data_IF_834906302150
#
_entry.id   IF_834906302150
#
_cell.length_a   1.000
_cell.length_b   1.000
_cell.length_c   1.000
_cell.angle_alpha   90.00
_cell.angle_beta   90.00
_cell.angle_gamma   90.00
#
_symmetry.space_group_name_H-M   'P 1'
#
loop_
_entity.id
_entity.type
_entity.pdbx_description
1 polymer ?
#
# COMPACT_ATOMS: atom_id res chain seq x y z
N UNK A 1 3.76 9.28 23.12
CA UNK A 1 2.09 9.21 24.32
C UNK A 1 2.32 10.02 25.55
N UNK A 2 1.70 10.79 25.74
CA UNK A 2 1.49 11.03 27.46
C UNK A 2 0.52 10.61 28.01
N UNK A 3 0.61 9.78 29.54
CA UNK A 3 -0.58 9.32 30.25
C UNK A 3 -1.61 10.71 30.65
N UNK A 4 -3.20 10.68 30.49
CA UNK A 4 -3.97 10.93 31.10
C UNK A 4 -3.72 10.95 32.51
N UNK A 5 -4.49 12.33 32.93
CA UNK A 5 -5.25 11.75 33.98
C UNK A 5 -6.09 11.05 34.42
N UNK A 6 -7.18 11.05 33.53
CA UNK A 6 -8.11 10.38 33.03
C UNK A 6 -8.03 9.22 33.32
N UNK A 7 -8.92 8.37 33.34
CA UNK A 7 -8.63 6.56 33.54
C UNK A 7 -9.80 5.52 33.26
N UNK A 8 -10.19 4.67 32.49
CA UNK A 8 -11.37 4.14 32.30
C UNK A 8 -11.32 2.66 33.06
N UNK A 9 -12.87 2.99 33.80
CA UNK A 9 -13.25 1.73 34.61
C UNK A 9 -13.81 0.78 33.76
N UNK A 10 -13.32 -0.67 33.76
CA UNK A 10 -13.86 -1.71 33.27
C UNK A 10 -14.24 -2.75 34.54
N UNK A 11 -15.84 -2.68 34.51
CA UNK A 11 -16.89 -3.63 35.11
C UNK A 11 -17.09 -4.60 34.95
N UNK A 12 -17.28 -6.24 35.83
CA UNK A 12 -18.02 -7.06 35.71
C UNK A 12 -18.97 -7.60 36.23
N UNK A 13 -20.11 -8.15 35.30
CA UNK A 13 -21.21 -8.63 36.20
C UNK A 13 -21.35 -9.84 36.50
N UNK A 14 -20.23 -10.67 36.31
CA UNK A 14 -19.57 -12.18 37.03
C UNK A 14 -19.17 -12.20 38.61
N UNK A 15 -19.10 -10.62 38.86
CA UNK A 15 -18.30 -10.68 40.36
C UNK A 15 -17.31 -10.18 40.14
N UNK A 16 -16.36 -10.30 39.18
CA UNK A 16 -15.08 -9.91 38.94
C UNK A 16 -14.71 -8.30 39.62
N UNK A 17 -13.74 -8.39 40.59
CA UNK A 17 -13.38 -6.55 40.82
C UNK A 17 -13.30 -5.89 39.17
N UNK A 18 -13.54 -4.59 39.27
CA UNK A 18 -13.34 -3.69 38.60
C UNK A 18 -11.63 -3.34 38.21
N UNK A 19 -11.28 -2.97 37.07
CA UNK A 19 -10.08 -2.55 36.74
C UNK A 19 -10.01 -1.26 36.47
N UNK A 20 -8.63 -0.52 37.24
CA UNK A 20 -8.91 0.95 36.44
C UNK A 20 -7.82 0.70 35.20
N UNK A 21 -8.20 1.49 33.96
CA UNK A 21 -7.50 1.17 32.66
C UNK A 21 -6.81 2.63 32.13
N UNK A 22 -5.05 3.02 32.52
CA UNK A 22 -4.60 4.62 31.66
C UNK A 22 -5.17 4.52 30.05
N UNK A 23 -5.88 5.76 30.37
CA UNK A 23 -5.82 6.48 28.80
C UNK A 23 -4.68 7.19 28.85
N UNK A 24 -4.08 7.06 27.41
CA UNK A 24 -2.85 7.79 26.33
C UNK A 24 -3.77 8.44 25.65
N UNK A 25 -2.78 9.86 25.48
CA UNK A 25 -3.69 10.78 24.27
C UNK A 25 -2.31 10.32 23.22
N UNK A 26 -3.08 10.93 22.00
CA UNK A 26 -2.03 11.16 20.97
C UNK A 26 -1.76 12.62 20.74
N UNK A 27 -1.03 12.86 19.68
CA UNK A 27 -0.77 14.33 19.26
C UNK A 27 -1.96 14.69 18.81
N UNK A 28 -2.47 13.46 17.57
CA UNK A 28 -3.94 14.16 17.18
C UNK A 28 -4.72 12.69 17.29
N UNK A 29 -6.03 12.35 16.51
CA UNK A 29 -6.54 11.60 16.79
C UNK A 29 -7.45 11.18 18.34
N UNK A 30 -7.95 9.65 18.24
CA UNK A 30 -8.63 9.22 19.08
C UNK A 30 -7.48 9.31 20.55
N UNK A 31 -8.47 9.30 21.71
CA UNK A 31 -7.39 8.24 23.09
C UNK A 31 -7.72 7.00 22.87
N UNK A 32 -6.33 6.15 23.41
CA UNK A 32 -6.53 5.04 23.61
C UNK A 32 -6.52 4.65 25.07
N UNK A 33 -7.29 3.71 24.90
CA UNK A 33 -7.21 2.49 26.23
C UNK A 33 -6.18 1.62 26.71
N UNK A 34 -5.29 1.33 27.52
CA UNK A 34 -4.04 0.80 27.58
C UNK A 34 -4.47 -0.71 28.21
N UNK A 35 -4.47 -1.15 27.36
CA UNK A 35 -5.07 -3.19 28.06
C UNK A 35 -3.92 -4.02 28.14
N UNK A 36 -2.89 -3.46 28.26
CA UNK A 36 -1.43 -4.55 28.01
C UNK A 36 -1.43 -5.09 29.44
N UNK A 37 -1.83 -4.54 30.52
CA UNK A 37 -1.84 -5.71 32.02
C UNK A 37 -3.06 -6.17 32.22
N UNK A 38 -4.10 -5.87 31.37
CA UNK A 38 -5.67 -6.64 31.19
C UNK A 38 -5.42 -7.62 31.77
N UNK A 39 -5.07 -8.92 30.49
CA UNK A 39 -5.18 -10.40 31.24
C UNK A 39 -4.74 -10.62 32.70
N UNK A 40 -3.81 -10.07 32.94
CA UNK A 40 -2.34 -10.06 34.44
C UNK A 40 -3.45 -9.81 35.13
N UNK A 41 -4.57 -8.63 35.57
CA UNK A 41 -5.26 -8.33 36.59
C UNK A 41 -6.84 -9.09 36.35
N UNK A 42 -6.96 -9.37 35.32
CA UNK A 42 -8.55 -10.25 35.23
C UNK A 42 -8.71 -11.38 34.52
N UNK A 43 -7.90 -12.00 34.13
CA UNK A 43 -7.57 -13.25 33.38
C UNK A 43 -8.35 -13.72 32.28
N UNK A 44 -9.01 -12.25 32.02
CA UNK A 44 -9.68 -11.74 30.33
C UNK A 44 -9.04 -11.78 29.11
N UNK A 45 -9.67 -11.82 28.16
CA UNK A 45 -8.82 -10.70 26.87
C UNK A 45 -10.08 -10.14 25.98
N UNK A 46 -9.65 -9.12 25.53
CA UNK A 46 -10.22 -8.49 24.33
C UNK A 46 -11.35 -9.36 23.09
N UNK A 47 -11.97 -9.16 22.61
CA UNK A 47 -12.15 -9.78 21.08
C UNK A 47 -12.28 -8.70 20.32
N UNK A 48 -11.64 -8.59 19.35
CA UNK A 48 -11.57 -7.82 18.54
C UNK A 48 -11.46 -8.46 17.02
N UNK A 49 -12.27 -9.17 16.39
CA UNK A 49 -11.94 -9.97 14.84
C UNK A 49 -11.50 -8.73 13.78
N UNK A 50 -10.29 -8.81 13.19
CA UNK A 50 -10.11 -7.83 12.50
C UNK A 50 -9.58 -6.53 12.74
N UNK A 51 -9.20 -6.27 14.59
CA UNK A 51 -8.32 -5.34 14.99
C UNK A 51 -9.34 -3.59 14.76
N UNK A 52 -10.42 -3.67 14.67
CA UNK A 52 -11.59 -2.64 14.17
C UNK A 52 -10.98 -1.83 15.18
N UNK A 53 -10.96 -1.83 16.77
CA UNK A 53 -11.29 -0.91 17.94
C UNK A 53 -9.32 -0.65 18.65
N UNK A 54 -8.81 -1.87 17.86
CA UNK A 54 -7.46 -2.11 18.59
C UNK A 54 -5.99 -0.76 17.87
N UNK A 55 -5.51 -0.59 18.58
CA UNK A 55 -4.59 0.47 18.50
C UNK A 55 -2.78 -0.77 18.99
N UNK A 56 -2.70 -0.78 17.74
CA UNK A 56 -1.51 -2.02 17.84
C UNK A 56 0.02 -1.43 18.13
N UNK A 57 0.23 -0.67 17.93
CA UNK A 57 1.40 0.39 18.13
C UNK A 57 1.61 1.92 17.71
N UNK A 58 2.59 2.63 18.52
CA UNK A 58 2.71 4.10 18.52
C UNK A 58 2.90 4.54 16.52
N UNK A 59 2.82 5.47 16.17
CA UNK A 59 3.48 5.82 15.20
C UNK A 59 3.66 7.48 14.74
N UNK A 60 4.89 8.30 14.28
CA UNK A 60 4.79 9.24 13.89
C UNK A 60 5.18 9.54 12.08
N UNK A 61 4.78 8.28 11.61
CA UNK A 61 4.95 8.36 10.17
C UNK A 61 3.42 8.93 9.55
N UNK A 62 2.40 8.60 9.26
CA UNK A 62 1.36 8.80 8.89
C UNK A 62 0.01 9.20 9.64
N UNK A 63 -0.76 10.13 9.47
CA UNK A 63 -2.20 10.43 10.38
C UNK A 63 -3.12 10.88 9.33
N UNK A 64 -4.15 9.90 9.80
CA UNK A 64 -5.37 10.04 9.00
C UNK A 64 -6.50 10.22 9.39
N UNK A 65 -7.59 11.26 9.31
CA UNK A 65 -8.53 11.60 9.87
C UNK A 65 -9.52 11.18 8.60
N UNK A 66 -10.52 10.14 8.77
CA UNK A 66 -11.23 9.72 7.88
C UNK A 66 -13.00 10.68 7.88
N UNK A 67 -12.97 11.15 8.91
CA UNK A 67 -14.27 11.97 8.95
C UNK A 67 -14.17 13.34 8.18
N UNK A 68 -12.37 13.71 8.47
CA UNK A 68 -12.27 15.14 7.95
C UNK A 68 -11.69 15.24 6.37
N UNK A 69 -11.06 14.13 5.77
CA UNK A 69 -10.71 13.53 4.62
C UNK A 69 -9.42 14.33 4.91
N UNK A 70 -8.58 13.99 5.86
CA UNK A 70 -7.20 14.35 6.31
C UNK A 70 -5.89 13.30 6.01
N UNK A 71 -4.87 13.42 5.05
CA UNK A 71 -4.26 12.33 5.06
C UNK A 71 -2.62 13.09 5.13
N UNK A 72 -1.83 12.84 6.24
CA UNK A 72 -0.72 14.08 6.47
C UNK A 72 0.73 12.78 5.93
N UNK A 73 1.64 13.09 5.98
CA UNK A 73 3.11 12.12 6.02
C UNK A 73 3.37 13.62 6.82
N UNK A 74 4.22 12.98 7.74
CA UNK A 74 4.85 13.36 8.92
C UNK A 74 4.65 15.13 9.42
N UNK A 75 3.02 14.97 9.26
CA UNK A 75 2.25 16.46 9.47
C UNK A 75 2.34 17.37 8.10
N UNK A 76 2.92 16.75 6.99
CA UNK A 76 2.76 17.52 5.72
C UNK A 76 1.17 17.06 4.78
N UNK A 77 0.32 17.83 4.84
CA UNK A 77 -0.95 16.97 3.81
C UNK A 77 -0.25 16.38 2.53
N UNK A 78 -1.12 15.44 2.33
CA UNK A 78 -0.86 14.66 0.96
C UNK A 78 -0.91 15.42 0.13
N UNK A 79 -1.72 16.55 -0.46
CA UNK A 79 -1.95 16.94 -1.30
C UNK A 79 -0.48 18.31 -1.66
N UNK A 80 0.13 18.73 -0.59
CA UNK A 80 1.03 19.57 -0.90
C UNK A 80 2.06 18.85 -1.11
N UNK A 81 2.62 17.48 -0.68
CA UNK A 81 3.53 16.94 -0.87
C UNK A 81 3.61 16.10 -2.68
N UNK A 82 2.31 15.79 -2.85
CA UNK A 82 2.31 15.45 -4.15
C UNK A 82 2.12 16.82 -5.31
N UNK A 83 1.69 17.71 -5.08
CA UNK A 83 1.84 19.66 -5.73
C UNK A 83 3.44 19.57 -5.89
N UNK A 84 4.34 19.33 -4.63
CA UNK A 84 5.34 20.40 -4.43
C UNK A 84 6.54 19.53 -3.98
N UNK A 85 6.70 18.30 -4.02
CA UNK A 85 7.76 17.49 -4.19
C UNK A 85 7.40 16.10 -5.25
N UNK A 86 8.74 15.25 -5.47
CA UNK A 86 9.39 14.27 -5.95
C UNK A 86 8.78 13.06 -4.83
N UNK A 87 8.71 11.90 -5.75
CA UNK A 87 8.83 10.51 -5.16
C UNK A 87 10.05 10.41 -3.70
N UNK A 88 11.27 10.63 -4.75
CA UNK A 88 12.20 10.70 -3.86
C UNK A 88 11.95 11.62 -2.02
N UNK A 89 12.17 12.65 -2.40
CA UNK A 89 11.62 14.10 -1.36
C UNK A 89 10.43 13.75 -0.43
N UNK A 90 9.49 12.78 -0.81
CA UNK A 90 8.73 12.16 -0.13
C UNK A 90 9.21 11.04 0.75
N UNK A 91 10.02 9.65 -0.43
CA UNK A 91 10.45 8.78 0.49
C UNK A 91 11.46 9.50 1.78
N UNK A 92 11.93 10.32 1.37
CA UNK A 92 13.49 11.12 1.92
C UNK A 92 12.61 11.29 3.42
N UNK A 93 11.80 11.97 3.43
CA UNK A 93 10.52 12.40 4.78
C UNK A 93 9.74 11.12 5.26
N UNK A 94 9.65 10.36 4.72
CA UNK A 94 8.83 8.99 4.95
C UNK A 94 10.04 8.21 6.77
N UNK A 95 10.88 8.05 5.60
CA UNK A 95 12.17 7.46 6.39
C UNK A 95 13.45 8.19 7.64
N UNK A 96 12.82 9.99 7.27
CA UNK A 96 13.94 10.62 8.10
C UNK A 96 13.34 10.96 9.02
N UNK A 97 11.66 11.75 8.62
CA UNK A 97 11.24 12.72 9.48
C UNK A 97 10.43 13.55 9.12
N UNK A 98 11.88 14.22 8.61
CA UNK A 98 11.52 15.23 8.04
C UNK A 98 11.91 15.18 6.50
N UNK A 99 11.81 16.84 5.46
CA UNK A 99 11.93 17.02 4.32
C UNK A 99 13.37 17.61 4.46
N UNK A 100 14.32 17.16 3.10
CA UNK A 100 15.46 17.03 3.03
C UNK A 100 15.80 18.54 2.83
N UNK A 101 16.89 19.04 2.94
CA UNK A 101 17.18 20.29 2.24
C UNK A 101 18.18 20.10 0.94
N UNK A 102 18.67 20.82 0.14
CA UNK A 102 18.98 20.58 -1.28
C UNK A 102 20.30 19.64 -0.99
N UNK A 103 21.13 19.62 -0.08
CA UNK A 103 22.58 18.92 -0.16
C UNK A 103 21.82 17.38 0.30
N UNK A 104 20.71 17.34 1.25
CA UNK A 104 20.57 16.16 1.57
C UNK A 104 19.32 15.55 0.47
N UNK A 105 18.73 15.80 -0.44
CA UNK A 105 18.23 15.72 -1.58
C UNK A 105 19.09 15.25 -2.36
N UNK A 106 20.16 15.39 -2.50
CA UNK A 106 21.19 15.16 -3.61
C UNK A 106 22.21 13.91 -3.61
N UNK A 107 22.28 13.70 -2.03
CA UNK A 107 23.33 12.73 -1.15
C UNK A 107 22.13 11.57 -1.36
N UNK A 108 20.55 11.71 -1.08
CA UNK A 108 19.75 10.28 -0.86
C UNK A 108 19.31 10.52 -2.31
N UNK A 109 19.31 11.16 -3.20
CA UNK A 109 18.96 10.64 -4.87
C UNK A 109 20.25 10.37 -5.80
N UNK A 110 21.47 10.76 -5.10
CA UNK A 110 22.41 9.69 -5.68
C UNK A 110 22.91 8.34 -5.15
N UNK A 111 22.59 8.25 -3.26
CA UNK A 111 22.45 6.93 -2.91
C UNK A 111 21.68 5.48 -3.70
N UNK A 112 20.71 6.31 -3.65
CA UNK A 112 19.20 5.81 -4.04
C UNK A 112 19.61 5.05 -5.81
N UNK A 113 19.94 5.97 -6.37
CA UNK A 113 20.70 5.68 -7.94
C UNK A 113 21.53 4.77 -8.17
N UNK A 114 22.81 4.74 -7.38
CA UNK A 114 23.76 3.48 -7.37
C UNK A 114 23.33 2.41 -6.56
N UNK A 115 22.36 2.41 -6.74
CA UNK A 115 21.82 0.63 -6.27
C UNK A 115 21.02 0.34 -7.00
N UNK A 116 20.41 0.57 -8.08
CA UNK A 116 19.46 0.67 -8.39
C UNK A 116 19.31 -1.08 -9.27
N UNK A 117 20.61 -1.10 -9.93
CA UNK A 117 21.05 -2.82 -10.71
C UNK A 117 20.44 -3.45 -10.01
N UNK A 118 19.98 -4.58 -10.22
CA UNK A 118 20.01 -5.78 -9.07
C UNK A 118 21.44 -6.55 -9.46
N UNK A 119 21.55 -7.46 -8.42
CA UNK A 119 22.49 -8.64 -8.71
C UNK A 119 22.34 -9.41 -10.65
N UNK A 120 23.22 -9.74 -11.00
CA UNK A 120 23.17 -10.21 -12.29
C UNK A 120 22.58 -11.77 -12.69
N UNK A 121 22.65 -12.48 -11.12
CA UNK A 121 21.92 -13.56 -11.23
C UNK A 121 20.40 -13.33 -11.02
N UNK A 122 19.95 -12.45 -10.28
CA UNK A 122 18.65 -12.40 -10.14
C UNK A 122 17.50 -12.34 -11.91
N UNK A 123 18.29 -12.33 -12.87
CA UNK A 123 17.72 -12.87 -14.22
C UNK A 123 17.58 -14.01 -14.84
N UNK A 124 18.66 -14.63 -14.33
CA UNK A 124 18.12 -16.61 -14.00
C UNK A 124 17.16 -16.78 -13.26
N UNK A 125 16.68 -16.31 -11.62
CA UNK A 125 15.65 -16.46 -10.80
C UNK A 125 14.12 -15.50 -11.55
N UNK A 126 14.27 -15.00 -12.78
CA UNK A 126 13.14 -14.57 -13.28
C UNK A 126 13.07 -15.71 -14.36
N UNK A 127 13.89 -16.61 -15.02
CA UNK A 127 13.19 -17.42 -15.58
C UNK A 127 12.82 -18.80 -15.18
N UNK A 128 13.04 -18.69 -13.71
CA UNK A 128 12.24 -20.29 -13.45
C UNK A 128 10.66 -19.77 -13.15
N UNK A 129 10.39 -18.45 -13.20
CA UNK A 129 8.58 -18.43 -13.66
C UNK A 129 8.08 -19.18 -15.06
N UNK A 130 6.70 -19.07 -15.65
CA UNK A 130 6.14 -19.40 -16.62
C UNK A 130 6.03 -18.00 -16.74
N UNK A 131 5.89 -17.52 -18.38
CA UNK A 131 5.55 -16.15 -19.17
C UNK A 131 4.12 -16.03 -18.59
N UNK A 132 2.80 -16.82 -18.43
CA UNK A 132 1.36 -16.54 -17.96
C UNK A 132 1.56 -16.03 -16.49
N UNK A 133 2.82 -16.24 -15.88
CA UNK A 133 3.03 -15.78 -13.99
C UNK A 133 2.16 -14.67 -14.10
N UNK A 134 1.12 -14.55 -13.10
CA UNK A 134 1.11 -12.88 -12.72
C UNK A 134 1.71 -12.21 -12.40
N UNK A 135 2.06 -10.76 -12.71
CA UNK A 135 3.12 -9.80 -11.66
C UNK A 135 3.40 -10.24 -10.23
N UNK A 136 2.30 -9.74 -9.92
CA UNK A 136 2.34 -9.86 -8.40
C UNK A 136 3.03 -10.74 -8.00
N UNK A 137 2.87 -12.34 -8.44
CA UNK A 137 3.33 -13.68 -7.76
C UNK A 137 5.02 -13.31 -8.08
N UNK A 138 5.20 -13.38 -9.07
CA UNK A 138 6.91 -12.27 -9.73
C UNK A 138 7.20 -11.94 -8.62
N UNK A 139 6.59 -10.66 -8.47
CA UNK A 139 7.34 -9.92 -7.74
C UNK A 139 7.21 -10.20 -6.10
N UNK A 140 6.21 -10.79 -5.80
CA UNK A 140 6.37 -11.94 -4.53
C UNK A 140 7.78 -12.37 -4.18
N UNK A 141 7.88 -13.67 -4.85
CA UNK A 141 9.10 -14.62 -4.81
C UNK A 141 10.10 -13.35 -5.24
N UNK A 142 10.22 -13.06 -6.27
CA UNK A 142 11.53 -12.29 -6.76
C UNK A 142 12.39 -10.96 -5.50
N UNK A 143 11.42 -10.43 -4.75
CA UNK A 143 12.01 -9.41 -3.71
C UNK A 143 11.75 -10.23 -2.45
N UNK A 144 11.67 -11.61 -2.03
CA UNK A 144 11.62 -12.55 -1.16
C UNK A 144 12.93 -13.12 -1.35
N UNK A 145 13.31 -13.56 -2.65
CA UNK A 145 14.77 -13.91 -2.90
C UNK A 145 15.98 -13.04 -2.70
N UNK A 146 16.12 -11.75 -2.33
CA UNK A 146 16.59 -10.48 -2.61
C UNK A 146 17.51 -10.94 -1.39
N UNK A 147 16.60 -11.63 0.06
CA UNK A 147 17.15 -11.74 1.39
C UNK A 147 18.71 -13.18 0.96
N UNK A 148 18.35 -13.86 -0.29
CA UNK A 148 19.82 -14.53 -0.44
C UNK A 148 21.28 -14.12 -1.04
N UNK A 149 20.30 -13.02 -1.77
CA UNK A 149 21.93 -11.89 -2.25
C UNK A 149 22.40 -10.99 -1.52
N UNK A 150 21.43 -10.59 -0.97
CA UNK A 150 21.74 -9.35 -0.25
C UNK A 150 22.25 -9.81 1.54
N UNK A 151 22.20 -10.74 1.67
CA UNK A 151 22.32 -11.35 3.18
C UNK A 151 23.77 -10.60 3.76
N UNK A 152 24.77 -10.20 3.49
CA UNK A 152 25.20 -8.79 3.97
C UNK A 152 24.89 -7.57 4.72
N UNK A 153 23.39 -7.87 4.76
CA UNK A 153 23.22 -6.17 5.57
C UNK A 153 21.40 -6.95 6.54
N UNK A 154 21.94 -8.25 6.69
CA UNK A 154 20.28 -8.60 7.26
C UNK A 154 20.24 -8.59 8.84
N UNK A 155 20.96 -7.91 9.94
CA UNK A 155 20.81 -7.64 10.88
C UNK A 155 20.36 -6.68 11.31
N UNK A 156 19.14 -6.85 11.50
CA UNK A 156 18.05 -5.94 12.02
C UNK A 156 18.46 -4.90 13.14
N UNK A 157 18.79 -5.23 13.98
CA UNK A 157 19.28 -4.94 15.11
C UNK A 157 20.57 -3.36 14.84
N UNK A 158 21.14 -3.70 14.13
CA UNK A 158 21.94 -2.63 13.70
C UNK A 158 22.07 -1.76 12.35
N UNK A 159 21.43 -0.44 12.55
CA UNK A 159 20.81 0.68 12.09
C UNK A 159 21.62 1.08 11.17
N UNK A 160 23.17 0.96 10.53
CA UNK A 160 23.62 0.64 9.32
C UNK A 160 22.43 -0.32 8.35
N UNK A 161 22.86 -1.27 8.93
CA UNK A 161 21.95 -2.92 7.93
C UNK A 161 20.34 -2.22 7.52
N UNK A 162 20.23 -1.76 8.31
CA UNK A 162 18.31 -0.90 8.22
C UNK A 162 18.49 -0.39 6.97
N UNK A 163 19.31 0.79 7.19
CA UNK A 163 19.46 2.23 6.13
C UNK A 163 19.98 1.27 5.14
N UNK A 164 21.12 0.70 4.76
CA UNK A 164 21.59 -0.37 4.04
C UNK A 164 20.35 -1.27 3.05
N UNK A 165 19.43 -1.54 3.28
CA UNK A 165 18.24 -2.80 3.28
C UNK A 165 17.05 -1.82 3.20
N UNK A 166 16.62 -0.64 3.85
CA UNK A 166 15.98 0.41 2.95
C UNK A 166 16.39 0.97 1.58
N UNK A 167 17.81 1.37 1.65
CA UNK A 167 17.78 1.97 0.24
C UNK A 167 17.89 1.28 -1.31
N UNK A 168 18.32 -0.35 -0.34
CA UNK A 168 18.50 -0.93 -1.62
C UNK A 168 16.61 -2.04 -2.40
N UNK A 169 15.96 -1.47 -1.05
CA UNK A 169 14.43 -1.61 -1.33
C UNK A 169 14.13 -0.69 -2.36
N UNK A 170 14.21 0.50 -2.03
CA UNK A 170 13.62 1.84 -2.77
C UNK A 170 14.52 1.64 -4.28
N UNK A 171 15.67 1.56 -4.20
CA UNK A 171 16.52 1.48 -5.50
C UNK A 171 16.20 0.49 -6.18
N UNK A 172 15.80 -0.95 -5.56
CA UNK A 172 15.75 -2.30 -6.70
C UNK A 172 14.30 -2.27 -7.53
N UNK A 173 12.85 -1.91 -6.73
CA UNK A 173 12.50 -2.25 -6.65
C UNK A 173 11.85 -1.73 -8.40
N UNK A 174 11.72 -0.48 -8.91
CA UNK A 174 11.02 -0.47 -10.21
C UNK A 174 11.91 -1.40 -11.26
N UNK A 175 13.54 -1.46 -10.86
CA UNK A 175 13.77 -2.71 -11.41
C UNK A 175 13.32 -3.69 -11.95
N UNK A 176 13.00 -4.25 -10.65
CA UNK A 176 11.96 -5.39 -10.53
C UNK A 176 10.72 -5.71 -10.71
N UNK A 177 9.88 -4.85 -10.57
CA UNK A 177 9.12 -4.09 -11.01
C UNK A 177 8.85 -4.31 -12.82
N UNK A 178 9.47 -3.52 -13.16
CA UNK A 178 9.89 -3.21 -14.75
C UNK A 178 10.58 -4.87 -15.34
N UNK A 179 11.34 -5.35 -14.97
CA UNK A 179 11.93 -6.93 -15.00
C UNK A 179 10.42 -7.69 -15.38
N UNK A 180 9.48 -7.71 -13.99
CA UNK A 180 8.31 -8.37 -14.05
C UNK A 180 7.33 -8.27 -15.47
N UNK A 181 7.28 -7.11 -15.75
CA UNK A 181 6.72 -6.19 -17.05
C UNK A 181 7.30 -7.23 -18.23
N UNK A 182 8.23 -6.65 -18.36
CA UNK A 182 9.27 -7.36 -19.69
C UNK A 182 9.34 -8.68 -19.82
N UNK A 183 9.38 -9.31 -18.74
CA UNK A 183 9.18 -10.97 -18.54
C UNK A 183 7.70 -11.23 -19.06
N UNK A 184 6.84 -10.72 -18.68
CA UNK A 184 5.45 -11.09 -18.93
C UNK A 184 5.04 -11.02 -20.57
N UNK A 185 5.50 -9.75 -21.01
CA UNK A 185 5.87 -9.63 -22.54
C UNK A 185 6.59 -10.59 -23.62
N UNK A 186 7.49 -10.97 -23.33
CA UNK A 186 8.49 -12.05 -23.54
C UNK A 186 9.46 -10.68 -24.58
N UNK A 187 9.69 -9.16 -23.46
CA UNK A 187 10.82 -8.28 -23.93
C UNK A 187 11.87 -8.43 -23.32
N UNK A 188 13.29 -7.88 -23.70
CA UNK A 188 14.44 -8.03 -23.17
C UNK A 188 14.59 -7.52 -22.11
N UNK A 189 15.30 -7.40 -20.75
CA UNK A 189 15.01 -6.51 -19.67
C UNK A 189 15.67 -5.15 -19.83
N UNK A 190 15.58 -3.92 -19.45
CA UNK A 190 16.27 -2.42 -19.50
C UNK A 190 16.81 -2.43 -18.70
N UNK A 191 17.73 -2.11 -18.51
CA UNK A 191 18.74 -1.96 -17.58
C UNK A 191 18.34 -0.05 -17.02
N UNK A 192 18.34 -0.11 -15.51
CA UNK A 192 18.36 1.56 -15.22
C UNK A 192 19.25 2.66 -15.89
N UNK A 193 18.74 3.83 -16.00
CA UNK A 193 19.98 4.31 -16.31
C UNK A 193 20.25 5.42 -15.24
N UNK A 194 21.20 6.04 -14.48
CA UNK A 194 21.39 7.21 -13.80
C UNK A 194 21.21 8.50 -13.64
N UNK A 195 20.78 8.68 -15.18
CA UNK A 195 20.67 10.27 -15.87
C UNK A 195 19.31 10.76 -15.49
N UNK A 196 18.57 9.53 -15.58
CA UNK A 196 17.11 9.86 -15.19
C UNK A 196 16.61 9.95 -14.09
N UNK A 197 15.11 10.80 -13.94
CA UNK A 197 14.96 10.58 -11.97
C UNK A 197 14.19 9.43 -12.00
N UNK A 198 14.17 9.10 -10.49
CA UNK A 198 13.09 8.19 -10.34
C UNK A 198 11.81 7.98 -11.37
N UNK A 199 11.26 8.39 -11.30
CA UNK A 199 10.53 7.98 -12.56
C UNK A 199 10.21 7.67 -13.84
N UNK A 200 10.98 8.89 -14.55
CA UNK A 200 11.04 8.59 -15.59
C UNK A 200 12.26 7.29 -15.97
N UNK A 201 13.41 6.98 -14.91
CA UNK A 201 13.98 5.89 -15.33
C UNK A 201 13.03 4.58 -15.01
N UNK A 202 12.14 4.37 -14.25
CA UNK A 202 11.18 3.29 -14.01
C UNK A 202 10.66 3.20 -16.04
N UNK A 203 9.47 4.04 -16.40
CA UNK A 203 9.05 4.41 -17.35
C UNK A 203 9.81 4.05 -18.83
N UNK A 204 11.34 4.43 -18.45
CA UNK A 204 11.90 3.34 -19.57
C UNK A 204 12.13 2.21 -19.19
N UNK A 205 12.34 1.82 -18.25
CA UNK A 205 11.93 0.63 -17.66
C UNK A 205 11.16 -0.33 -18.41
N UNK A 206 10.33 0.34 -17.90
CA UNK A 206 8.90 -0.69 -18.48
C UNK A 206 8.92 -0.40 -20.19
N UNK A 207 9.08 0.63 -20.52
CA UNK A 207 8.27 0.87 -21.88
C UNK A 207 9.76 0.66 -23.50
N UNK A 208 10.75 1.18 -23.28
CA UNK A 208 12.19 1.12 -24.26
C UNK A 208 12.09 -0.22 -24.25
N UNK A 209 12.77 -0.44 -25.55
CA UNK A 209 12.44 -1.66 -26.08
C UNK A 209 14.51 -1.02 -26.90
N UNK A 210 15.16 -2.21 -27.41
CA UNK A 210 16.60 -1.81 -28.18
C UNK A 210 16.37 -1.54 -29.41
N UNK A 211 14.95 -1.35 -30.31
CA UNK A 211 14.89 -0.64 -31.50
C UNK A 211 14.54 0.29 -31.65
N UNK A 212 14.53 1.36 -30.94
CA UNK A 212 14.30 2.64 -30.97
C UNK A 212 14.56 3.05 -29.41
N UNK A 213 15.05 4.89 -29.61
CA UNK A 213 14.78 5.59 -28.58
C UNK A 213 13.79 5.90 -28.21
N UNK A 214 13.81 5.92 -26.31
CA UNK A 214 12.94 5.82 -25.90
C UNK A 214 12.26 7.37 -25.09
N UNK A 215 11.74 8.48 -25.91
CA UNK A 215 11.75 9.40 -25.16
C UNK A 215 10.60 9.72 -24.04
N UNK A 216 11.36 10.41 -23.05
CA UNK A 216 10.37 10.69 -21.78
C UNK A 216 9.26 11.93 -21.87
N UNK A 217 8.25 11.93 -21.45
CA UNK A 217 7.42 12.56 -21.61
C UNK A 217 7.19 13.32 -20.22
N UNK A 218 7.42 14.37 -19.56
CA UNK A 218 7.42 14.98 -18.61
C UNK A 218 6.12 15.19 -17.97
N UNK A 219 4.95 15.28 -18.95
CA UNK A 219 3.60 15.51 -18.86
C UNK A 219 3.27 13.56 -17.97
N UNK A 220 3.71 12.96 -18.63
CA UNK A 220 3.41 11.47 -17.97
C UNK A 220 4.17 11.04 -16.99
N UNK A 221 5.41 11.38 -17.09
CA UNK A 221 6.73 11.10 -15.78
C UNK A 221 5.97 12.12 -14.31
N UNK A 222 5.50 13.49 -14.47
CA UNK A 222 4.99 13.84 -13.35
C UNK A 222 3.20 12.92 -13.15
N UNK A 223 2.45 12.73 -13.68
CA UNK A 223 1.40 12.15 -13.63
C UNK A 223 1.86 10.68 -12.74
N UNK A 224 2.58 10.06 -13.19
CA UNK A 224 3.21 8.43 -12.35
C UNK A 224 4.23 9.04 -11.25
N UNK A 225 4.62 10.27 -11.31
CA UNK A 225 5.33 10.54 -9.78
C UNK A 225 4.46 10.73 -8.96
N UNK A 226 3.30 11.65 -9.03
CA UNK A 226 2.59 11.88 -7.91
C UNK A 226 1.41 10.23 -7.64
N UNK A 227 1.31 9.33 -8.82
CA UNK A 227 1.02 8.30 -8.45
C UNK A 227 1.72 7.18 -7.87
N UNK A 228 2.80 7.41 -7.31
CA UNK A 228 3.75 7.35 -6.76
C UNK A 228 3.66 7.89 -5.05
N UNK A 229 3.52 9.00 -5.10
CA UNK A 229 3.83 10.02 -3.77
C UNK A 229 2.42 8.93 -2.89
N UNK A 230 1.31 9.59 -3.77
CA UNK A 230 -0.02 8.91 -3.05
C UNK A 230 -0.14 7.85 -2.44
N UNK A 231 0.50 6.93 -2.83
CA UNK A 231 0.44 5.74 -2.53
C UNK A 231 1.60 5.07 -1.60
N UNK A 232 2.55 6.00 -1.26
CA UNK A 232 3.74 5.82 -0.58
C UNK A 232 3.70 5.16 0.94
N UNK A 233 2.52 5.92 1.31
CA UNK A 233 2.13 5.38 2.58
C UNK A 233 0.81 5.28 3.29
N UNK A 234 -0.14 4.37 3.82
CA UNK A 234 -1.61 4.53 4.29
C UNK A 234 -1.81 4.14 5.86
N UNK A 235 -0.68 4.12 6.63
CA UNK A 235 -0.74 3.76 7.72
C UNK A 235 -1.14 2.59 8.43
N UNK A 236 -1.83 1.85 9.48
CA UNK A 236 -1.88 1.08 9.39
C UNK A 236 -2.83 -0.19 8.81
N UNK A 237 -2.96 0.14 7.59
CA UNK A 237 -3.83 -0.24 6.58
C UNK A 237 -3.03 -2.12 6.53
N UNK A 238 -3.62 -3.26 6.22
CA UNK A 238 -3.28 -4.80 6.11
C UNK A 238 -2.05 -5.27 5.57
N UNK A 239 -1.66 -4.70 4.49
CA UNK A 239 -0.05 -5.03 4.40
C UNK A 239 0.87 -4.30 5.01
N UNK A 240 1.01 -2.73 5.77
CA UNK A 240 1.48 -2.34 6.59
C UNK A 240 2.25 -3.09 8.13
N UNK A 241 1.06 -3.29 8.66
CA UNK A 241 0.42 -4.02 9.85
C UNK A 241 0.86 -5.95 9.27
N UNK A 242 1.07 -6.12 8.23
CA UNK A 242 1.37 -7.52 8.03
C UNK A 242 3.32 -7.40 7.84
N UNK A 243 4.02 -6.57 7.56
CA UNK A 243 4.99 -5.65 7.70
C UNK A 243 5.60 -5.97 9.07
N UNK A 244 4.50 -5.14 9.90
CA UNK A 244 5.42 -4.66 11.28
C UNK A 244 5.10 -6.18 11.86
N UNK A 245 4.09 -6.84 11.49
CA UNK A 245 3.89 -8.76 12.62
C UNK A 245 4.99 -9.27 11.91
N UNK A 246 5.31 -9.89 10.32
CA UNK A 246 6.51 -10.27 10.02
C UNK A 246 7.63 -9.76 10.66
N UNK A 247 7.88 -8.71 10.64
CA UNK A 247 9.59 -7.68 11.42
C UNK A 247 8.99 -8.34 12.76
N UNK A 248 8.51 -7.94 13.20
CA UNK A 248 8.43 -8.26 14.84
C UNK A 248 8.62 -9.90 15.59
N UNK A 249 8.60 -10.83 14.62
CA UNK A 249 9.15 -12.11 14.67
C UNK A 249 11.33 -12.27 14.59
N UNK A 250 11.73 -10.43 13.91
CA UNK A 250 12.93 -10.86 13.78
C UNK A 250 13.42 -10.93 12.44
N UNK A 251 12.86 -11.28 11.90
CA UNK A 251 12.30 -11.84 10.16
C UNK A 251 13.35 -10.25 9.11
N UNK A 252 13.69 -10.94 8.33
CA UNK A 252 15.03 -9.77 7.47
C UNK A 252 13.82 -9.01 6.41
N UNK A 253 14.86 -7.82 6.18
CA UNK A 253 13.45 -6.73 6.17
C UNK A 253 13.16 -6.77 4.49
N UNK A 254 13.29 -7.71 3.72
CA UNK A 254 13.44 -8.57 2.42
C UNK A 254 12.10 -9.17 2.20
N UNK A 255 12.07 -9.82 3.20
CA UNK A 255 10.98 -11.01 3.55
C UNK A 255 9.74 -10.48 4.20
N UNK A 256 10.10 -9.65 4.95
CA UNK A 256 8.90 -8.57 5.54
C UNK A 256 8.06 -7.73 4.38
N UNK A 257 8.94 -7.15 3.26
CA UNK A 257 8.49 -5.80 2.35
C UNK A 257 7.88 -7.65 1.20
N UNK A 258 7.83 -8.45 1.17
CA UNK A 258 7.68 -9.70 0.51
C UNK A 258 6.52 -10.05 1.20
N UNK A 259 6.03 -10.03 2.53
CA UNK A 259 4.80 -10.30 2.82
C UNK A 259 3.97 -9.48 2.94
N UNK A 260 4.45 -8.34 2.88
CA UNK A 260 3.49 -6.88 2.53
C UNK A 260 3.07 -6.78 1.11
N UNK A 261 4.09 -7.57 0.16
CA UNK A 261 3.51 -7.79 -1.18
C UNK A 261 2.37 -8.40 -1.22
N UNK A 262 2.66 -9.89 -0.93
CA UNK A 262 1.62 -11.10 -0.92
C UNK A 262 0.52 -10.00 -0.33
N UNK A 263 0.32 -9.69 1.00
CA UNK A 263 -0.79 -9.19 1.36
C UNK A 263 -1.33 -8.40 0.79
N UNK A 264 -0.68 -6.96 -0.04
CA UNK A 264 -1.06 -6.05 -1.03
C UNK A 264 -1.97 -6.61 -2.10
N UNK A 265 -1.30 -7.98 -2.63
CA UNK A 265 -2.01 -8.68 -3.70
C UNK A 265 -3.43 -9.42 -3.73
N UNK A 266 -4.04 -9.48 -2.12
CA UNK A 266 -5.82 -9.60 -1.51
C UNK A 266 -6.34 -8.78 -2.54
N UNK A 267 -7.45 -9.21 -3.39
CA UNK A 267 -8.14 -8.52 -4.06
C UNK A 267 -8.96 -7.31 -2.71
N UNK A 268 -9.09 -7.55 -1.74
CA UNK A 268 -9.81 -6.85 -0.77
C UNK A 268 -8.94 -5.71 0.02
N UNK A 269 -7.58 -6.08 -0.45
CA UNK A 269 -6.70 -4.58 -0.18
C UNK A 269 -6.36 -3.80 -1.65
N UNK A 270 -5.07 -4.28 -2.29
CA UNK A 270 -4.17 -3.53 -3.54
C UNK A 270 -5.36 -4.10 -4.77
N UNK A 271 -6.06 -4.90 -4.74
CA UNK A 271 -6.62 -5.08 -6.00
C UNK A 271 -7.52 -4.58 -6.24
N UNK A 272 -8.09 -3.37 -5.69
CA UNK A 272 -9.08 -2.69 -6.02
C UNK A 272 -8.92 -1.99 -7.20
N UNK A 273 -7.60 -1.13 -7.90
CA UNK A 273 -7.45 -0.49 -8.95
C UNK A 273 -7.63 -1.34 -10.06
N UNK A 274 -6.92 -2.61 -10.32
CA UNK A 274 -7.50 -3.32 -11.03
C UNK A 274 -9.06 -3.90 -11.56
N UNK A 275 -9.62 -4.13 -10.33
CA UNK A 275 -10.89 -4.19 -10.34
C UNK A 275 -11.61 -3.00 -10.89
N UNK A 276 -11.50 -2.12 -10.59
CA UNK A 276 -12.09 -0.69 -11.02
C UNK A 276 -12.07 -0.48 -12.23
N UNK A 277 -10.72 -0.94 -13.13
CA UNK A 277 -10.44 -0.94 -14.53
C UNK A 277 -11.82 -2.28 -15.32
N UNK A 278 -11.37 -3.50 -14.98
CA UNK A 278 -12.08 -4.76 -15.11
C UNK A 278 -13.61 -4.48 -14.91
N UNK A 279 -13.75 -3.73 -14.03
CA UNK A 279 -15.88 -3.18 -14.08
C UNK A 279 -16.10 -2.26 -15.51
N UNK A 280 -14.80 -1.47 -15.35
CA UNK A 280 -15.14 -0.48 -16.43
C UNK A 280 -15.26 -1.33 -17.93
N UNK A 281 -14.41 -2.42 -17.75
CA UNK A 281 -13.91 -2.43 -19.27
C UNK A 281 -15.72 -4.06 -19.82
N UNK A 282 -15.69 -4.44 -18.56
CA UNK A 282 -17.12 -5.04 -18.28
C UNK A 282 -18.31 -4.60 -18.16
N UNK A 283 -18.56 -3.23 -18.08
CA UNK A 283 -19.62 -2.41 -18.45
C UNK A 283 -19.70 -1.92 -19.93
N UNK A 284 -18.18 -1.70 -20.33
CA UNK A 284 -18.27 -1.60 -21.89
C UNK A 284 -18.44 -0.20 -22.99
N UNK A 285 -19.90 -0.01 -22.35
CA UNK A 285 -20.54 1.08 -22.99
C UNK A 285 -21.08 2.09 -22.08
N UNK A 286 -21.42 3.64 -22.34
CA UNK A 286 -21.94 4.42 -21.46
C UNK A 286 -23.56 3.66 -21.35
N UNK A 287 -24.13 3.36 -22.52
CA UNK A 287 -25.61 2.87 -22.64
C UNK A 287 -25.54 2.16 -21.72
N UNK A 288 -24.83 1.19 -21.01
CA UNK A 288 -24.73 -0.17 -19.91
C UNK A 288 -24.75 0.44 -18.68
N UNK A 289 -24.50 1.46 -18.49
CA UNK A 289 -24.26 2.00 -17.09
C UNK A 289 -25.77 1.76 -16.06
N UNK A 290 -26.98 1.87 -16.70
CA UNK A 290 -28.42 2.05 -16.12
C UNK A 290 -28.17 0.78 -15.63
N UNK A 291 -27.96 -0.42 -16.77
CA UNK A 291 -28.26 -1.69 -16.20
C UNK A 291 -27.51 -2.35 -14.97
N UNK A 292 -26.14 -1.42 -15.14
CA UNK A 292 -24.51 -1.76 -14.26
C UNK A 292 -25.16 -1.52 -12.91
N UNK A 293 -25.30 -0.27 -12.90
CA UNK A 293 -26.18 0.78 -11.61
C UNK A 293 -26.86 -0.26 -11.10
N UNK A 294 -28.32 -0.80 -11.41
CA UNK A 294 -29.43 -1.64 -11.06
C UNK A 294 -29.06 -3.00 -10.72
N UNK A 295 -27.95 -3.03 -10.95
CA UNK A 295 -27.25 -4.85 -10.60
C UNK A 295 -26.44 -4.31 -9.36
N UNK A 296 -25.59 -3.13 -9.60
CA UNK A 296 -24.87 -3.00 -7.95
C UNK A 296 -25.68 -2.44 -6.70
N UNK A 297 -26.78 -1.93 -7.01
CA UNK A 297 -28.24 -1.83 -5.87
C UNK A 297 -28.55 -2.84 -5.60
N UNK A 298 -28.99 -3.81 -6.26
CA UNK A 298 -29.42 -5.52 -5.93
C UNK A 298 -28.80 -6.01 -4.89
N UNK A 299 -29.35 -6.13 -3.59
CA UNK A 299 -28.72 -6.92 -2.52
C UNK A 299 -28.12 -8.55 -2.68
N UNK A 300 -29.11 -9.08 -4.34
CA UNK A 300 -28.86 -10.63 -4.18
C UNK A 300 -27.77 -10.63 -5.19
N UNK A 301 -27.51 -9.81 -6.08
CA UNK A 301 -26.69 -9.66 -6.76
C UNK A 301 -24.68 -9.85 -6.97
N UNK A 302 -24.59 -9.62 -5.42
CA UNK A 302 -23.30 -9.75 -5.18
C UNK A 302 -22.20 -8.64 -6.02
N UNK A 303 -22.92 -7.77 -6.69
CA UNK A 303 -21.95 -6.44 -7.63
C UNK A 303 -21.70 -5.81 -6.90
N UNK A 304 -20.61 -5.26 -6.89
CA UNK A 304 -19.95 -3.80 -6.44
C UNK A 304 -19.84 -2.96 -7.51
N UNK A 305 -19.86 -1.45 -6.78
CA UNK A 305 -19.09 -0.18 -8.01
C UNK A 305 -17.37 -0.21 -7.22
N UNK A 306 -16.57 -0.69 -7.58
CA UNK A 306 -15.22 -0.81 -7.28
C UNK A 306 -14.59 0.52 -7.77
N UNK A 307 -13.72 0.65 -7.37
CA UNK A 307 -13.28 2.33 -6.76
C UNK A 307 -13.89 3.11 -6.26
N UNK A 308 -14.83 3.14 -5.31
CA UNK A 308 -16.12 3.46 -5.03
C UNK A 308 -16.21 3.34 -3.32
N UNK A 309 -16.48 4.21 -2.53
CA UNK A 309 -16.17 5.02 -1.12
C UNK A 309 -14.99 4.08 -0.44
N UNK A 310 -14.32 4.08 0.81
CA UNK A 310 -13.62 3.74 1.07
C UNK A 310 -13.56 3.40 2.92
N UNK A 311 -12.20 2.81 2.79
CA UNK A 311 -13.06 2.36 4.53
C UNK A 311 -12.45 3.59 5.78
N UNK A 312 -11.56 4.02 5.38
CA UNK A 312 -11.49 5.05 6.82
C UNK A 312 -11.88 6.35 6.11
N UNK A 313 -11.83 7.13 4.81
CA UNK A 313 -12.37 7.93 4.58
C UNK A 313 -14.24 8.19 4.71
N UNK A 314 -14.65 8.52 5.21
CA UNK A 314 -16.08 8.72 5.35
C UNK A 314 -16.71 9.87 3.93
N UNK A 315 -16.51 11.07 3.76
CA UNK A 315 -16.99 12.09 3.21
C UNK A 315 -16.36 12.16 1.67
N UNK A 316 -14.98 11.94 1.37
CA UNK A 316 -14.16 12.33 0.32
C UNK A 316 -12.69 11.37 0.46
N UNK A 317 -11.74 11.25 -0.48
CA UNK A 317 -10.93 10.62 -0.21
C UNK A 317 -9.73 12.39 -0.69
N UNK A 318 -8.96 12.54 -0.28
CA UNK A 318 -8.45 13.49 -0.63
C UNK A 318 -7.31 13.61 -2.05
N UNK A 319 -6.73 12.36 -1.92
CA UNK A 319 -6.33 12.20 -2.67
C UNK A 319 -7.22 11.84 -4.18
N UNK A 320 -7.92 12.14 -4.28
CA UNK A 320 -8.93 11.51 -5.50
C UNK A 320 -9.24 12.68 -6.05
N UNK A 321 -9.05 14.05 -5.51
CA UNK A 321 -9.08 15.49 -6.22
C UNK A 321 -8.11 15.63 -7.08
N UNK A 322 -6.59 15.32 -6.28
CA UNK A 322 -4.98 15.72 -6.70
C UNK A 322 -5.49 14.54 -8.21
N UNK A 323 -5.84 12.88 -8.45
CA UNK A 323 -5.54 12.27 -8.87
C UNK A 323 -6.76 12.29 -10.26
N UNK A 324 -7.64 12.99 -9.78
CA UNK A 324 -8.53 13.52 -11.11
C UNK A 324 -8.13 14.29 -12.04
N UNK A 325 -7.25 15.92 -11.70
CA UNK A 325 -6.41 16.82 -12.24
C UNK A 325 -5.67 16.23 -12.97
N UNK A 326 -4.67 15.32 -12.57
CA UNK A 326 -3.87 14.24 -12.77
C UNK A 326 -4.56 13.80 -14.26
N UNK A 327 -5.42 12.66 -13.97
CA UNK A 327 -6.04 11.90 -15.53
C UNK A 327 -6.31 13.21 -16.51
N UNK A 328 -7.19 14.41 -15.86
CA UNK A 328 -7.01 15.02 -17.22
C UNK A 328 -5.34 15.85 -18.34
N UNK A 329 -4.77 15.72 -16.87
CA UNK A 329 -3.53 16.61 -17.58
C UNK A 329 -2.70 15.27 -19.03
N UNK A 330 -2.60 14.19 -17.96
CA UNK A 330 -2.50 13.19 -19.33
C UNK A 330 -3.26 12.99 -20.23
N UNK A 331 -4.81 12.90 -20.46
CA UNK A 331 -5.46 12.98 -21.70
C UNK A 331 -4.95 13.93 -22.21
N UNK A 332 -4.96 14.69 -22.12
CA UNK A 332 -4.95 16.48 -22.70
C UNK A 332 -3.67 16.38 -23.71
N UNK A 333 -2.30 15.58 -22.86
CA UNK A 333 -1.32 15.46 -23.31
C UNK A 333 -1.16 14.62 -24.55
N UNK A 334 -2.17 13.20 -24.16
CA UNK A 334 -2.03 12.00 -25.11
C UNK A 334 -3.11 11.87 -26.20
N UNK A 335 -4.21 13.05 -26.40
CA UNK A 335 -5.01 13.61 -27.17
C UNK A 335 -6.02 12.25 -26.84
N UNK A 336 -6.01 12.17 -26.03
CA UNK A 336 -7.46 10.75 -25.72
C UNK A 336 -9.00 10.89 -25.12
N UNK A 337 -9.36 12.32 -25.37
CA UNK A 337 -10.44 12.63 -24.78
C UNK A 337 -11.41 11.83 -25.84
N UNK A 338 -11.85 11.26 -26.91
CA UNK A 338 -12.51 10.41 -27.34
C UNK A 338 -12.36 9.14 -27.36
N UNK A 339 -11.53 8.80 -26.14
CA UNK A 339 -11.35 7.71 -25.64
C UNK A 339 -12.59 6.49 -24.93
N UNK A 340 -13.33 5.66 -25.64
CA UNK A 340 -14.58 4.86 -25.19
C UNK A 340 -13.88 4.65 -23.95
N UNK A 341 -13.39 4.12 -23.00
CA UNK A 341 -13.29 4.12 -21.75
C UNK A 341 -13.22 5.10 -21.21
N UNK A 342 -12.65 6.54 -20.98
CA UNK A 342 -12.05 7.61 -20.44
C UNK A 342 -13.97 8.04 -20.29
N UNK A 343 -14.83 8.37 -21.57
CA UNK A 343 -16.21 8.42 -21.62
C UNK A 343 -17.37 8.12 -20.53
N UNK A 344 -16.86 7.04 -20.83
CA UNK A 344 -17.45 5.73 -19.74
C UNK A 344 -17.15 6.22 -18.16
N UNK A 345 -15.80 5.94 -17.67
CA UNK A 345 -15.54 6.24 -16.46
C UNK A 345 -16.30 8.09 -16.53
N UNK A 346 -15.96 8.64 -16.71
CA UNK A 346 -16.69 10.21 -16.45
C UNK A 346 -17.81 9.88 -16.43
N UNK A 347 -18.42 9.51 -17.42
CA UNK A 347 -20.33 9.40 -17.17
C UNK A 347 -20.70 8.30 -16.07
N UNK A 348 -20.21 7.26 -15.43
CA UNK A 348 -20.00 6.78 -14.37
C UNK A 348 -19.83 7.43 -12.74
N UNK A 349 -18.66 8.14 -13.36
CA UNK A 349 -18.60 8.85 -11.76
C UNK A 349 -19.36 10.07 -11.43
N UNK A 350 -20.38 10.53 -12.66
CA UNK A 350 -21.22 11.54 -12.48
C UNK A 350 -22.62 11.21 -12.06
N UNK A 351 -22.68 9.89 -12.42
CA UNK A 351 -23.97 8.92 -12.19
C UNK A 351 -24.00 8.68 -10.69
N UNK A 352 -22.87 7.98 -10.29
CA UNK A 352 -22.48 7.82 -8.87
C UNK A 352 -22.71 8.92 -8.00
N UNK A 353 -22.46 9.98 -8.40
CA UNK A 353 -21.88 11.53 -7.38
C UNK A 353 -23.26 11.79 -7.41
N UNK A 354 -24.80 11.86 -8.61
CA UNK A 354 -26.01 12.37 -8.71
C UNK A 354 -26.60 11.16 -8.00
N UNK A 355 -26.53 10.27 -7.58
CA UNK A 355 -27.25 8.99 -7.81
C UNK A 355 -27.73 8.83 -6.02
N UNK A 356 -28.75 8.78 -5.42
CA UNK A 356 -29.68 8.72 -4.04
C UNK A 356 -28.51 8.06 -3.22
N UNK A 357 -28.93 6.57 -3.99
CA UNK A 357 -28.17 5.21 -3.29
C UNK A 357 -26.79 5.64 -2.96
N UNK A 358 -26.25 5.97 -3.30
CA UNK A 358 -24.26 6.01 -3.62
C UNK A 358 -24.42 7.01 -2.57
N UNK A 359 -24.81 8.57 -2.72
CA UNK A 359 -24.30 9.93 -2.01
C UNK A 359 -25.08 9.48 -0.37
N UNK A 360 -26.32 8.67 -0.07
CA UNK A 360 -26.72 7.85 1.04
C UNK A 360 -25.91 7.07 1.77
N UNK A 361 -24.78 6.12 1.33
CA UNK A 361 -23.89 5.34 1.27
C UNK A 361 -22.67 6.02 1.73
N UNK A 362 -22.51 7.42 0.85
CA UNK A 362 -21.32 8.18 1.18
C UNK A 362 -19.91 7.25 0.16
N UNK A 363 -20.43 6.61 -1.16
CA UNK A 363 -19.65 5.68 -2.06
C UNK A 363 -19.43 6.82 -3.54
N UNK A 364 -18.03 7.66 -3.07
CA UNK A 364 -17.43 8.88 -3.62
C UNK A 364 -16.46 7.91 -4.65
N UNK A 365 -15.75 8.40 -5.73
CA UNK A 365 -14.76 8.08 -6.17
C UNK A 365 -13.15 8.13 -5.10
N UNK A 366 -12.82 7.14 -5.45
CA UNK A 366 -12.13 6.72 -4.43
C UNK A 366 -9.88 7.27 -5.46
N UNK A 367 -9.23 7.38 -5.14
CA UNK A 367 -7.84 7.49 -5.93
C UNK A 367 -7.60 6.24 -6.88
N UNK A 368 -8.22 5.18 -6.19
CA UNK A 368 -7.82 3.69 -7.24
C UNK A 368 -8.68 3.59 -8.41
N UNK A 369 -9.54 4.77 -8.51
CA UNK A 369 -10.79 5.36 -9.57
C UNK A 369 -10.27 6.09 -10.57
N UNK A 370 -9.21 6.99 -10.40
CA UNK A 370 -8.47 7.91 -11.31
C UNK A 370 -7.67 7.18 -11.40
N UNK A 371 -6.72 6.62 -10.45
CA UNK A 371 -4.86 5.85 -10.80
C UNK A 371 -5.77 4.71 -12.08
N UNK A 372 -6.45 3.86 -11.94
CA UNK A 372 -6.54 2.79 -12.81
C UNK A 372 -6.62 3.14 -14.52
N UNK A 373 -7.45 4.64 -14.49
CA UNK A 373 -7.52 5.23 -15.83
C UNK A 373 -6.53 5.60 -16.34
N UNK A 374 -5.78 6.49 -15.11
CA UNK A 374 -4.24 7.67 -15.89
C UNK A 374 -2.90 6.30 -15.81
N UNK A 375 -3.17 5.28 -15.62
CA UNK A 375 -2.13 4.25 -15.71
C UNK A 375 -2.55 3.27 -16.83
N UNK A 376 -3.82 3.67 -17.23
CA UNK A 376 -3.97 2.41 -18.79
C UNK A 376 -3.64 3.68 -19.87
N UNK A 377 -4.05 4.77 -19.28
CA UNK A 377 -3.88 6.21 -20.62
C UNK A 377 -2.09 5.95 -20.69
N UNK A 378 -1.19 5.72 -19.49
CA UNK A 378 0.35 5.50 -19.73
C UNK A 378 0.60 3.94 -20.32
N UNK A 379 -0.48 3.10 -20.72
CA UNK A 379 -0.12 2.16 -21.43
C UNK A 379 0.33 1.10 -20.73
N UNK A 380 0.32 1.04 -19.14
CA UNK A 380 -0.02 0.23 -18.26
C UNK A 380 -0.73 -0.80 -18.08
N UNK A 381 -0.40 -1.94 -18.36
CA UNK A 381 -1.68 -3.18 -18.52
C UNK A 381 -2.19 -3.48 -17.33
N UNK A 382 -3.28 -4.05 -17.10
CA UNK A 382 -4.05 -3.74 -15.55
C UNK A 382 -3.63 -4.75 -14.76
N UNK A 383 -2.59 -6.25 -15.01
CA UNK A 383 -1.98 -6.85 -14.33
C UNK A 383 -1.10 -5.70 -13.79
N UNK A 384 -0.63 -5.14 -14.16
CA UNK A 384 0.77 -4.78 -12.91
C UNK A 384 0.45 -3.74 -12.31
N UNK A 385 -0.85 -2.85 -12.43
CA UNK A 385 -1.37 -1.97 -11.10
C UNK A 385 -0.91 -2.28 -9.94
N UNK A 386 -1.08 -3.06 -9.55
CA UNK A 386 -0.71 -3.61 -8.09
C UNK A 386 0.70 -3.72 -7.33
N UNK A 387 1.73 -4.19 -8.41
CA UNK A 387 2.78 -4.20 -8.75
C UNK A 387 3.37 -2.21 -8.41
N UNK A 388 2.97 -1.49 -9.33
CA UNK A 388 2.91 -0.07 -9.17
C UNK A 388 2.92 0.56 -7.67
N UNK A 389 1.61 0.46 -7.22
CA UNK A 389 1.21 0.18 -5.99
C UNK A 389 2.40 -0.69 -4.65
N UNK A 390 2.68 -1.87 -5.25
CA UNK A 390 3.68 -2.16 -4.46
C UNK A 390 4.83 -1.42 -4.22
N UNK A 391 5.66 -0.97 -5.59
CA UNK A 391 6.77 -0.10 -5.45
C UNK A 391 6.92 1.41 -4.56
N UNK A 392 5.22 2.07 -4.82
CA UNK A 392 5.24 3.28 -4.15
C UNK A 392 5.14 2.78 -2.76
N UNK A 393 4.57 1.68 -2.39
CA UNK A 393 4.12 1.55 -1.20
C UNK A 393 5.26 0.93 0.00
N UNK A 394 6.30 0.70 -0.39
CA UNK A 394 7.35 -0.09 0.16
C UNK A 394 8.14 0.78 1.22
N UNK A 395 8.09 2.10 0.47
CA UNK A 395 8.69 3.17 1.57
C UNK A 395 8.03 3.39 2.41
N UNK A 396 6.82 3.55 2.57
CA UNK A 396 5.87 2.96 3.91
C UNK A 396 6.13 2.00 4.60
N UNK A 397 6.06 0.77 4.00
CA UNK A 397 6.24 -0.39 4.57
C UNK A 397 7.53 -0.15 5.50
N UNK A 398 9.05 0.32 4.68
CA UNK A 398 9.82 0.15 5.19
C UNK A 398 10.64 1.09 6.49
N UNK A 399 9.49 2.32 6.22
CA UNK A 399 9.66 3.25 7.26
C UNK A 399 9.41 2.51 8.61
N UNK A 400 7.45 2.41 8.16
CA UNK A 400 7.00 1.40 9.64
C UNK A 400 7.78 0.26 10.15
N UNK A 401 8.25 -0.37 9.43
CA UNK A 401 9.01 -1.45 9.71
C UNK A 401 10.59 -0.96 10.51
N UNK A 402 11.19 0.23 10.06
CA UNK A 402 11.87 0.49 10.72
C UNK A 402 11.89 1.64 12.05
N UNK A 403 10.73 2.14 11.79
CA UNK A 403 9.79 2.55 13.62
C UNK A 403 9.90 1.33 14.06
N UNK A 404 9.27 0.34 14.19
CA UNK A 404 8.86 -0.77 14.84
C UNK A 404 10.15 -1.09 15.52
N UNK A 405 10.90 -1.74 14.44
CA UNK A 405 12.59 -2.31 14.90
C UNK A 405 13.30 -1.25 15.84
N UNK A 406 13.01 -0.01 15.66
CA UNK A 406 14.07 0.98 16.14
C UNK A 406 13.21 1.55 17.80
N UNK A 407 12.02 0.91 18.36
CA UNK A 407 11.45 0.67 19.69
C UNK A 407 12.06 0.36 20.26
N UNK A 408 12.41 1.16 21.48
CA UNK A 408 13.12 0.54 22.45
C UNK A 408 12.15 -0.67 23.12
N UNK A 409 10.82 -0.63 23.42
CA UNK A 409 9.95 -1.74 23.68
C UNK A 409 9.78 -2.45 22.83
N UNK A 410 9.84 -2.89 22.06
CA UNK A 410 9.76 -3.70 20.83
C UNK A 410 9.27 -4.58 21.21
N UNK A 411 8.38 -5.77 20.97
CA UNK A 411 7.75 -6.89 20.99
C UNK A 411 7.54 -7.53 19.96
N UNK A 412 7.43 -9.04 19.94
CA UNK A 412 7.09 -10.06 18.99
C UNK A 412 5.36 -9.27 19.28
N UNK A 413 4.70 -9.39 17.80
CA UNK A 413 3.04 -9.62 17.58
C UNK A 413 2.72 -11.27 18.24
N UNK A 414 1.68 -11.50 19.10
CA UNK A 414 1.53 -12.73 19.09
C UNK A 414 -0.14 -12.99 20.23
N UNK A 415 -0.64 -12.13 18.87
CA UNK A 415 -2.38 -12.01 19.76
C UNK A 415 -2.94 -13.55 19.76
N UNK A 416 -3.88 -13.33 20.89
CA UNK A 416 -4.54 -14.79 21.51
C UNK A 416 -5.85 -14.93 20.46
N UNK A 417 -6.37 -16.24 20.86
CA UNK A 417 -7.71 -16.46 20.24
C UNK A 417 -8.99 -17.02 21.76
N UNK A 418 -10.24 -16.71 21.35
CA UNK A 418 -11.26 -17.51 21.72
C UNK A 418 -11.31 -18.82 21.40
N UNK A 419 -10.74 -20.22 21.93
CA UNK A 419 -10.71 -21.48 21.48
C UNK A 419 -12.58 -21.70 21.92
N UNK A 420 -12.88 -22.44 20.53
CA UNK A 420 -14.47 -22.81 20.62
C UNK A 420 -14.45 -24.37 19.70
N UNK A 421 -13.25 -25.25 19.97
CA UNK A 421 -13.52 -26.18 19.79
C UNK A 421 -13.19 -27.50 20.18
N UNK A 422 -13.20 -28.40 19.85
CA UNK A 422 -13.50 -29.67 21.35
C UNK A 422 -12.28 -29.51 22.42
N UNK A 423 -12.55 -29.84 23.42
CA UNK A 423 -12.00 -30.10 24.79
C UNK A 423 -11.26 -31.45 24.86
N UNK A 424 -10.53 -31.41 25.60
CA UNK A 424 -9.61 -32.84 25.39
C UNK A 424 -10.25 -34.47 25.34
N UNK A 425 -9.63 -35.03 24.55
CA UNK A 425 -10.67 -36.43 23.71
C UNK A 425 -9.27 -37.25 23.83
N UNK A 426 -9.17 -38.52 23.81
CA UNK A 426 -8.60 -39.65 23.78
C UNK A 426 -8.32 -40.02 22.50
N UNK A 427 -7.25 -40.15 21.99
CA UNK A 427 -7.15 -40.26 20.50
C UNK A 427 -7.51 -42.08 20.25
N UNK A 428 -8.15 -42.20 19.35
CA UNK A 428 -8.47 -43.97 19.54
C UNK A 428 -7.65 -44.37 18.45
N UNK A 429 -7.32 -45.61 19.32
CA UNK A 429 -6.38 -46.28 18.05
C UNK A 429 -6.82 -46.48 16.70
N UNK A 430 -5.93 -46.34 15.51
CA UNK A 430 -6.65 -46.39 14.16
C UNK A 430 -7.61 -47.56 13.47
N UNK A 431 -6.97 -48.29 14.24
CA UNK A 431 -8.03 -49.85 13.68
C UNK A 431 -9.79 -49.55 14.94
N UNK A 432 -9.44 -48.53 15.82
CA UNK A 432 -11.19 -48.50 16.62
C UNK A 432 -11.34 -47.12 16.39
N UNK A 433 -11.25 -46.25 14.95
CA UNK A 433 -11.66 -44.73 15.13
C UNK A 433 -13.12 -45.08 14.17
#
# INVERSE_FOLDING_TARGET
>A
MTPSDDKATLSFSDGSPSVELPIYKGTMGPDVIDIRKLYGQTGKFTYDPGFMSTASCNSAITYIDGDKGELLYRGYPIEQLATHCDFLEASYLLLKGELPNAQQKDEFVQTVTRHTMVHEQMNFFFRGFRRDAHPMAVLTGSVGALSAFYHDSLDINNPNHREVSAIRLIAKLPTLVAMAYKYSIGQPFVYPRNDLSYTANFMRMMFANPCEEYKVNDVLVRALDRILILHADHEQNASTSTVRLAGSSGANPFACIAAGIACLWGPAHGGANEAALNMLEQIGSPEKIPEFIKQVKDKNSGVKLMGFGHRVYKNYDPRAKLMRETCYEVLNELGLHDDPLFKLAMQLEKIALEDEYFVSRKLYPNVDFYSGIVQRALGIPTSMFTCIFALARTVGWIAQWNEMIGEPDQKIGRPRQLFIGHTPRDVTPIEKR
#
